data_IF_465844126755
#
_entry.id   IF_465844126755
#
_cell.length_a   1.000
_cell.length_b   1.000
_cell.length_c   1.000
_cell.angle_alpha   90.00
_cell.angle_beta   90.00
_cell.angle_gamma   90.00
#
_symmetry.space_group_name_H-M   'P 1'
#
loop_
_entity.id
_entity.type
_entity.pdbx_description
1 polymer ?
#
# COMPACT_ATOMS: atom_id res chain seq x y z
N UNK A 1 -30.91 -2.10 -25.61
CA UNK A 1 -29.60 -2.25 -25.35
C UNK A 1 -28.84 -1.94 -24.03
N UNK A 2 -29.16 -2.88 -23.23
CA UNK A 2 -28.09 -3.17 -21.59
C UNK A 2 -26.90 -3.06 -21.97
N UNK A 3 -26.34 -1.63 -21.35
CA UNK A 3 -24.86 -1.11 -20.97
C UNK A 3 -24.59 -2.25 -20.13
N UNK A 4 -23.71 -3.53 -20.11
CA UNK A 4 -23.17 -3.77 -18.73
C UNK A 4 -22.74 -3.17 -18.08
N UNK A 5 -23.75 -3.00 -16.83
CA UNK A 5 -23.37 -1.94 -15.71
C UNK A 5 -21.73 -2.31 -15.41
N UNK A 6 -21.33 -1.49 -15.89
CA UNK A 6 -19.33 -1.70 -15.12
C UNK A 6 -19.64 -2.32 -13.83
N UNK A 7 -19.01 -3.54 -13.65
CA UNK A 7 -19.05 -3.73 -12.45
C UNK A 7 -18.51 -3.22 -10.99
N UNK A 8 -19.64 -2.53 -10.63
CA UNK A 8 -19.12 -1.57 -9.12
C UNK A 8 -18.39 -2.06 -8.37
N UNK A 9 -16.89 -1.99 -8.41
CA UNK A 9 -15.70 -2.49 -7.92
C UNK A 9 -16.07 -2.12 -6.05
N UNK A 10 -16.76 -3.10 -5.24
CA UNK A 10 -17.49 -2.84 -4.11
C UNK A 10 -16.60 -2.80 -3.07
N UNK A 11 -15.24 -2.66 -3.70
CA UNK A 11 -14.00 -2.89 -2.52
C UNK A 11 -13.56 -0.55 -2.90
N UNK A 12 -14.18 -0.37 -4.18
CA UNK A 12 -13.83 1.04 -4.19
C UNK A 12 -14.34 2.37 -3.32
N UNK A 13 -14.93 1.72 -2.91
CA UNK A 13 -15.83 3.06 -2.16
C UNK A 13 -15.85 2.31 -0.45
N UNK A 14 -15.65 3.15 0.39
CA UNK A 14 -15.68 2.82 1.53
C UNK A 14 -16.68 3.07 2.36
N UNK A 15 -17.55 2.19 2.96
CA UNK A 15 -18.85 1.58 3.46
C UNK A 15 -18.83 2.20 4.79
N UNK A 16 -19.60 3.63 5.03
CA UNK A 16 -20.25 3.95 6.98
C UNK A 16 -21.13 5.10 6.20
N UNK A 17 -22.39 4.91 7.47
CA UNK A 17 -23.56 5.88 7.19
C UNK A 17 -22.81 7.46 7.21
N UNK A 18 -21.53 7.84 7.53
CA UNK A 18 -21.03 8.99 7.99
C UNK A 18 -20.81 9.45 6.38
N UNK A 19 -20.10 8.42 5.45
CA UNK A 19 -19.61 8.33 4.16
C UNK A 19 -20.77 8.95 3.39
N UNK A 20 -21.96 8.18 3.27
CA UNK A 20 -23.16 9.13 1.98
C UNK A 20 -23.23 9.85 2.60
N UNK A 21 -23.55 11.41 3.84
CA UNK A 21 -23.85 12.20 3.98
C UNK A 21 -22.50 13.35 3.50
N UNK A 22 -21.69 12.78 4.06
CA UNK A 22 -20.19 14.15 4.16
C UNK A 22 -18.78 13.92 3.14
N UNK A 23 -18.96 12.91 2.85
CA UNK A 23 -17.90 12.36 2.01
C UNK A 23 -17.99 12.34 0.41
N UNK A 24 -17.45 13.34 -0.54
CA UNK A 24 -17.40 12.91 -2.10
C UNK A 24 -16.67 11.59 -1.97
N UNK A 25 -17.06 11.43 -3.64
CA UNK A 25 -16.59 10.37 -4.35
C UNK A 25 -15.20 10.12 -4.32
N UNK A 26 -14.38 11.15 -4.36
CA UNK A 26 -12.97 11.15 -4.21
C UNK A 26 -12.57 11.10 -2.73
N UNK A 27 -13.41 11.58 -2.08
CA UNK A 27 -12.67 11.37 -0.32
C UNK A 27 -13.79 9.37 0.05
N UNK A 28 -14.60 9.57 -0.30
CA UNK A 28 -14.66 7.91 -0.48
C UNK A 28 -13.94 6.73 -1.00
N UNK A 29 -12.93 7.04 -1.87
CA UNK A 29 -12.02 6.54 -2.66
C UNK A 29 -10.76 6.87 -1.76
N UNK A 30 -10.50 8.03 -1.45
CA UNK A 30 -9.26 7.91 -0.06
C UNK A 30 -9.01 6.73 0.44
N UNK A 31 -10.28 6.49 1.05
CA UNK A 31 -10.34 5.74 2.55
C UNK A 31 -11.25 4.51 2.05
N UNK A 32 -11.12 3.77 0.61
CA UNK A 32 -11.77 2.66 0.02
C UNK A 32 -10.82 1.95 0.67
N UNK A 33 -11.00 0.15 1.01
CA UNK A 33 -10.15 -0.42 0.58
C UNK A 33 -9.37 -0.96 -0.07
N UNK A 34 -9.78 -0.65 -1.57
CA UNK A 34 -8.41 -0.90 -2.85
C UNK A 34 -7.12 0.13 -2.19
N UNK A 35 -7.40 1.63 -2.29
CA UNK A 35 -6.32 2.93 -1.80
C UNK A 35 -5.69 2.11 -0.60
N UNK A 36 -6.54 2.01 0.73
CA UNK A 36 -5.92 1.05 1.91
C UNK A 36 -4.78 0.19 1.56
N UNK A 37 -5.04 -0.85 0.84
CA UNK A 37 -4.37 -2.11 0.60
C UNK A 37 -3.10 -2.11 -0.39
N UNK A 38 -3.38 -1.25 -1.31
CA UNK A 38 -2.54 -0.76 -2.34
C UNK A 38 -1.45 0.68 -1.89
N UNK A 39 -1.93 1.24 -0.98
CA UNK A 39 -0.74 2.01 -0.32
C UNK A 39 -0.02 1.12 0.71
N UNK A 40 -0.83 0.68 1.25
CA UNK A 40 0.33 -0.28 2.38
C UNK A 40 1.26 -1.22 2.02
N UNK A 41 1.17 -1.89 0.78
CA UNK A 41 1.70 -2.55 0.00
C UNK A 41 2.95 -1.88 -0.46
N UNK A 42 2.73 -0.83 -0.87
CA UNK A 42 3.31 0.18 -1.44
C UNK A 42 4.89 0.82 -0.46
N UNK A 43 3.96 0.73 0.59
CA UNK A 43 4.56 1.60 2.16
C UNK A 43 6.29 0.42 2.30
N UNK A 44 5.00 -0.97 2.24
CA UNK A 44 6.46 -2.15 2.57
C UNK A 44 7.49 -2.48 1.51
N UNK A 45 7.14 -2.30 0.34
CA UNK A 45 7.95 -1.88 -0.64
C UNK A 45 8.96 -0.89 -0.81
N UNK A 46 8.61 0.34 -0.12
CA UNK A 46 9.81 1.17 0.00
C UNK A 46 10.53 1.04 1.10
N UNK A 47 10.10 0.32 2.10
CA UNK A 47 10.71 -0.11 3.28
C UNK A 47 11.77 -1.17 3.29
N UNK A 48 11.41 -2.14 2.08
CA UNK A 48 12.21 -3.29 2.23
C UNK A 48 13.29 -2.59 1.05
N UNK A 49 12.90 -1.49 0.29
CA UNK A 49 14.18 -0.98 -0.40
C UNK A 49 15.06 0.28 0.43
N UNK A 50 14.57 0.82 0.90
CA UNK A 50 15.27 1.44 2.28
C UNK A 50 16.31 0.77 2.88
N UNK A 51 16.00 -0.43 3.38
CA UNK A 51 17.06 -1.25 4.09
C UNK A 51 17.50 -2.21 3.16
N UNK A 52 17.61 -2.32 1.67
CA UNK A 52 18.71 -2.33 0.83
C UNK A 52 20.11 -2.05 0.59
N UNK A 53 18.67 -0.50 0.32
CA UNK A 53 20.52 0.36 0.05
C UNK A 53 21.10 0.97 1.43
N UNK A 54 20.43 0.77 2.28
CA UNK A 54 20.93 1.25 3.79
C UNK A 54 21.78 0.45 4.65
N UNK A 55 21.63 -0.80 4.25
CA UNK A 55 22.22 -2.26 5.21
C UNK A 55 23.49 -2.24 4.87
N UNK A 56 24.50 -1.86 5.28
CA UNK A 56 26.11 -2.52 5.09
C UNK A 56 25.82 -3.37 5.19
N UNK A 57 26.73 -4.20 3.66
CA UNK A 57 26.78 -5.77 3.76
C UNK A 57 27.58 -6.17 5.40
N UNK A 58 26.31 -7.04 5.83
CA UNK A 58 27.15 -7.22 7.19
C UNK A 58 27.61 -8.64 7.56
N UNK A 59 28.64 -8.40 7.08
CA UNK A 59 29.83 -9.82 7.47
C UNK A 59 30.90 -9.42 6.37
N UNK A 60 31.68 -8.44 6.36
CA UNK A 60 33.00 -8.31 5.83
C UNK A 60 34.04 -8.42 7.69
N UNK A 61 33.64 -9.83 7.66
CA UNK A 61 34.84 -10.12 9.38
C UNK A 61 36.14 -10.73 8.32
N UNK A 62 37.26 -9.85 8.65
CA UNK A 62 38.80 -10.31 8.02
C UNK A 62 38.98 -11.25 8.96
N UNK A 63 38.53 -12.65 8.29
CA UNK A 63 39.05 -13.69 8.74
C UNK A 63 40.64 -13.85 8.83
N UNK A 64 41.14 -13.07 9.79
CA UNK A 64 42.96 -13.21 9.52
C UNK A 64 43.28 -12.21 10.04
N UNK A 65 44.47 -13.30 11.17
CA UNK A 65 45.02 -12.45 12.01
C UNK A 65 44.83 -13.26 13.53
N UNK A 66 44.99 -14.22 14.04
CA UNK A 66 45.52 -14.32 15.04
C UNK A 66 46.98 -15.21 14.78
N UNK A 67 48.13 -14.65 15.11
CA UNK A 67 49.34 -15.31 15.02
C UNK A 67 49.66 -14.94 16.61
#
# INVERSE_FOLDING_TARGET
>A
MATPCAEEDPLARYRSPLVSRYASAEMGFNFSERKKFGTWRRLWLYLAQAEKVTAPRRGARPLGLRS
#
